data_IF_765797658415
#
_entry.id   IF_765797658415
#
_cell.length_a   1.000
_cell.length_b   1.000
_cell.length_c   1.000
_cell.angle_alpha   90.00
_cell.angle_beta   90.00
_cell.angle_gamma   90.00
#
_symmetry.space_group_name_H-M   'P 1'
#
loop_
_entity.id
_entity.type
_entity.pdbx_description
1 polymer ?
#
# COMPACT_ATOMS: atom_id res chain seq x y z
N UNK A 1 -43.12 6.71 30.13
CA UNK A 1 -41.46 6.71 30.27
C UNK A 1 -40.94 7.78 29.60
N UNK A 2 -40.09 8.77 29.35
CA UNK A 2 -39.57 9.44 28.37
C UNK A 2 -38.31 9.04 27.92
N UNK A 3 -38.71 8.86 26.70
CA UNK A 3 -37.17 8.63 26.42
C UNK A 3 -36.44 9.22 25.70
N UNK A 4 -35.41 9.84 26.68
CA UNK A 4 -33.87 10.83 26.24
C UNK A 4 -33.49 10.03 25.17
N UNK A 5 -33.22 11.20 24.05
CA UNK A 5 -32.19 10.44 23.04
C UNK A 5 -31.40 11.41 23.14
N UNK A 6 -29.91 11.06 23.28
CA UNK A 6 -28.90 11.91 23.14
C UNK A 6 -28.20 11.60 21.62
N UNK A 7 -27.86 12.79 20.84
CA UNK A 7 -27.37 12.00 19.78
C UNK A 7 -25.96 12.24 19.24
N UNK A 8 -25.39 10.99 18.64
CA UNK A 8 -24.13 11.09 18.59
C UNK A 8 -23.85 11.85 17.48
N UNK A 9 -23.13 12.94 17.45
CA UNK A 9 -22.78 13.98 16.21
C UNK A 9 -20.88 13.68 15.77
N UNK A 10 -20.23 13.06 16.64
CA UNK A 10 -18.88 13.60 16.36
C UNK A 10 -18.07 12.23 16.91
N UNK A 11 -17.08 11.59 15.88
CA UNK A 11 -16.24 10.56 15.94
C UNK A 11 -14.49 10.49 15.95
N UNK A 12 -14.52 12.09 16.44
CA UNK A 12 -13.08 12.42 15.96
C UNK A 12 -11.91 11.78 17.13
N UNK A 13 -11.89 10.96 18.01
CA UNK A 13 -11.32 9.84 18.69
C UNK A 13 -11.15 9.05 18.32
N UNK A 14 -12.36 7.94 17.05
CA UNK A 14 -11.95 7.02 16.37
C UNK A 14 -12.59 5.78 17.13
N UNK A 15 -11.81 4.34 17.06
CA UNK A 15 -12.28 3.50 17.94
C UNK A 15 -11.89 3.43 19.08
N UNK A 16 -12.48 3.41 20.11
CA UNK A 16 -12.34 3.45 22.00
C UNK A 16 -11.14 2.56 22.32
N UNK A 17 -10.25 2.28 23.26
CA UNK A 17 -9.73 1.39 23.77
C UNK A 17 -10.99 0.66 25.05
N UNK A 18 -10.62 -0.83 24.69
CA UNK A 18 -11.55 -1.63 25.74
C UNK A 18 -11.48 -1.15 27.18
N UNK A 19 -10.12 -0.62 27.34
CA UNK A 19 -9.78 -0.12 28.73
C UNK A 19 -10.60 1.26 29.05
N UNK A 20 -11.32 1.82 28.36
CA UNK A 20 -12.32 2.71 28.60
C UNK A 20 -13.39 2.94 28.41
N UNK A 21 -13.85 1.76 28.07
CA UNK A 21 -15.54 1.72 27.61
C UNK A 21 -15.65 1.41 29.19
N UNK A 22 -17.05 2.73 29.49
CA UNK A 22 -17.47 2.73 30.50
C UNK A 22 -17.09 4.25 31.79
N UNK A 23 -16.16 4.52 31.21
CA UNK A 23 -15.12 5.73 31.47
C UNK A 23 -15.61 7.31 30.53
N UNK A 24 -17.83 7.21 30.99
CA UNK A 24 -18.29 8.66 30.47
C UNK A 24 -17.88 9.57 30.96
N UNK A 25 -17.55 9.81 32.14
CA UNK A 25 -16.34 10.97 32.89
C UNK A 25 -15.35 11.65 31.92
N UNK A 26 -14.67 10.89 31.20
CA UNK A 26 -13.90 11.84 29.84
C UNK A 26 -14.56 11.82 28.66
N UNK A 27 -14.02 13.00 28.08
CA UNK A 27 -14.77 14.06 26.74
C UNK A 27 -14.55 12.70 25.68
N UNK A 28 -13.00 11.90 25.52
CA UNK A 28 -13.21 10.69 24.44
C UNK A 28 -14.18 9.57 24.30
N UNK A 29 -14.64 9.20 25.18
CA UNK A 29 -16.31 8.77 25.03
C UNK A 29 -16.80 8.67 25.12
N UNK A 30 -17.39 10.03 24.96
CA UNK A 30 -18.70 10.79 24.08
C UNK A 30 -18.62 11.02 22.74
N UNK A 31 -17.04 11.61 22.64
CA UNK A 31 -16.90 11.63 20.63
C UNK A 31 -15.78 10.21 19.81
N UNK A 32 -16.26 8.92 20.74
CA UNK A 32 -15.74 7.77 20.14
C UNK A 32 -16.87 6.75 19.59
N UNK A 33 -15.94 5.92 18.92
CA UNK A 33 -17.21 4.59 18.55
C UNK A 33 -16.07 3.09 19.36
N UNK A 34 -17.59 2.27 20.34
CA UNK A 34 -17.13 1.30 20.41
C UNK A 34 -16.40 0.68 19.35
N UNK A 35 -16.85 0.66 17.69
CA UNK A 35 -15.88 -0.06 16.83
C UNK A 35 -16.33 0.68 15.35
N UNK A 36 -15.23 1.01 14.27
CA UNK A 36 -15.22 1.42 13.84
C UNK A 36 -14.26 0.65 12.64
N UNK A 37 -14.83 -0.45 12.24
CA UNK A 37 -13.99 -1.14 11.09
C UNK A 37 -14.36 -0.78 9.79
N UNK A 38 -13.79 -0.48 9.16
CA UNK A 38 -13.60 -0.37 7.45
C UNK A 38 -13.94 0.97 7.42
N UNK A 39 -14.27 2.32 8.21
CA UNK A 39 -14.49 3.12 7.92
C UNK A 39 -12.84 4.21 8.25
N UNK A 40 -12.94 5.32 7.88
CA UNK A 40 -12.10 6.78 7.83
C UNK A 40 -13.09 7.71 8.94
N UNK A 41 -12.48 8.39 9.69
CA UNK A 41 -12.70 9.34 10.15
C UNK A 41 -11.91 10.74 9.31
N UNK A 42 -13.34 11.82 9.35
CA UNK A 42 -12.62 12.84 8.96
C UNK A 42 -12.95 13.99 10.20
N UNK A 43 -11.98 15.23 9.62
CA UNK A 43 -11.28 15.92 10.62
C UNK A 43 -12.46 16.68 11.11
N UNK A 44 -13.48 16.51 10.59
CA UNK A 44 -14.40 17.27 11.30
C UNK A 44 -15.89 16.66 12.30
N UNK A 45 -15.16 15.58 12.50
CA UNK A 45 -16.03 14.31 13.01
C UNK A 45 -17.17 13.55 12.78
N UNK A 46 -17.00 13.39 11.44
CA UNK A 46 -17.79 12.72 10.62
C UNK A 46 -17.14 11.65 10.82
N UNK A 47 -17.93 10.46 10.00
CA UNK A 47 -17.01 8.87 9.30
C UNK A 47 -17.41 8.81 8.17
N UNK A 48 -16.42 8.58 6.82
CA UNK A 48 -16.75 7.70 6.00
C UNK A 48 -16.35 6.32 5.85
N UNK A 49 -17.54 6.06 4.88
CA UNK A 49 -17.13 4.33 4.33
C UNK A 49 -15.35 4.24 3.79
N UNK A 50 -14.78 3.33 3.55
CA UNK A 50 -13.67 3.21 3.07
C UNK A 50 -14.04 2.78 1.49
N UNK A 51 -13.17 3.42 0.80
CA UNK A 51 -13.64 2.97 -0.62
C UNK A 51 -12.82 1.36 -0.68
N UNK A 52 -13.53 0.92 -1.86
CA UNK A 52 -13.13 -0.34 -2.08
C UNK A 52 -12.23 -0.53 -3.20
N UNK A 53 -11.17 -1.54 -3.39
CA UNK A 53 -10.01 -1.29 -3.57
C UNK A 53 -10.30 -1.67 -5.66
N UNK A 54 -9.32 -0.89 -6.05
CA UNK A 54 -9.99 -1.01 -7.75
C UNK A 54 -8.41 -1.99 -8.42
N UNK A 55 -9.06 -3.17 -9.45
CA UNK A 55 -7.89 -3.48 -9.55
C UNK A 55 -6.88 -3.07 -11.11
N UNK A 56 -5.75 -2.75 -10.82
CA UNK A 56 -5.02 -2.00 -11.56
C UNK A 56 -4.19 -2.70 -12.92
N UNK A 57 -3.81 -3.95 -12.43
CA UNK A 57 -3.04 -4.65 -13.16
C UNK A 57 -2.77 -5.57 -12.80
N UNK A 58 -2.41 -6.82 -13.20
CA UNK A 58 -1.73 -8.15 -12.82
C UNK A 58 0.09 -8.00 -13.67
N UNK A 59 0.49 -8.55 -11.67
CA UNK A 59 1.86 -8.77 -12.09
C UNK A 59 2.12 -10.03 -12.50
N UNK A 60 3.01 -10.43 -13.17
CA UNK A 60 3.66 -11.53 -13.63
C UNK A 60 3.53 -12.17 -14.80
N UNK A 61 4.64 -12.66 -15.32
CA UNK A 61 4.65 -13.92 -16.20
C UNK A 61 3.30 -14.86 -16.37
N UNK A 62 3.14 -14.80 -17.65
CA UNK A 62 1.62 -15.72 -18.50
C UNK A 62 2.48 -18.01 -18.06
N UNK A 63 4.00 -17.21 -17.65
CA UNK A 63 4.40 -18.85 -18.06
C UNK A 63 5.49 -19.50 -16.82
N UNK A 64 4.94 -19.98 -15.77
CA UNK A 64 6.10 -20.63 -14.97
C UNK A 64 5.98 -19.82 -13.87
N UNK A 65 5.36 -18.66 -13.28
CA UNK A 65 4.99 -18.23 -12.08
C UNK A 65 4.36 -18.93 -10.94
N UNK A 66 5.35 -19.44 -10.26
CA UNK A 66 4.93 -20.62 -9.24
C UNK A 66 3.63 -19.51 -8.00
N UNK A 67 3.61 -18.36 -8.27
CA UNK A 67 2.91 -17.60 -7.25
C UNK A 67 3.51 -16.93 -5.75
N UNK A 68 4.91 -17.57 -5.58
CA UNK A 68 6.11 -17.84 -4.36
C UNK A 68 6.19 -16.56 -4.72
N UNK A 69 6.47 -15.49 -3.46
CA UNK A 69 7.46 -14.28 -3.11
C UNK A 69 7.77 -13.30 -4.46
N UNK A 70 7.04 -12.95 -4.01
CA UNK A 70 6.62 -11.08 -4.72
C UNK A 70 7.12 -9.94 -3.90
N UNK A 71 7.96 -9.08 -3.85
CA UNK A 71 7.54 -7.81 -3.23
C UNK A 71 7.60 -6.76 -4.39
N UNK A 72 7.51 -5.89 -3.65
CA UNK A 72 6.79 -4.31 -4.50
C UNK A 72 7.38 -2.86 -3.51
N UNK A 73 8.19 -2.86 -4.85
CA UNK A 73 8.89 -1.35 -4.10
C UNK A 73 8.06 0.01 -4.85
N UNK A 74 7.79 0.86 -4.06
CA UNK A 74 7.41 2.02 -4.95
C UNK A 74 8.41 2.65 -5.46
N UNK A 75 8.96 3.19 -6.40
CA UNK A 75 10.03 3.98 -6.97
C UNK A 75 9.49 5.60 -7.85
N UNK A 76 9.65 6.78 -6.83
CA UNK A 76 8.98 7.99 -7.36
C UNK A 76 9.93 8.79 -7.95
N UNK A 77 10.27 8.99 -9.45
CA UNK A 77 10.55 9.82 -10.22
C UNK A 77 10.44 11.43 -10.16
N UNK A 78 9.35 11.39 -10.34
CA UNK A 78 8.43 12.79 -10.20
C UNK A 78 6.70 12.85 -9.53
N UNK A 79 6.33 13.96 -9.80
CA UNK A 79 4.87 14.47 -8.94
C UNK A 79 4.29 13.42 -10.11
N UNK A 80 4.51 13.20 -11.37
CA UNK A 80 4.00 13.02 -12.72
C UNK A 80 4.44 11.69 -12.94
N UNK A 81 5.01 11.19 -12.56
CA UNK A 81 5.99 9.80 -13.24
C UNK A 81 6.65 8.88 -12.13
N UNK A 82 5.77 7.92 -11.72
CA UNK A 82 5.75 7.23 -10.71
C UNK A 82 6.09 5.56 -11.29
N UNK A 83 6.80 4.48 -10.77
CA UNK A 83 6.80 3.56 -11.06
C UNK A 83 6.71 2.55 -9.72
N UNK A 84 6.12 1.33 -10.05
CA UNK A 84 6.58 0.21 -9.35
C UNK A 84 7.65 -0.53 -9.81
N UNK A 85 8.39 -1.44 -8.67
CA UNK A 85 9.58 -2.39 -9.02
C UNK A 85 9.05 -3.77 -8.50
N UNK A 86 8.67 -4.17 -9.06
CA UNK A 86 8.07 -6.04 -8.67
C UNK A 86 9.49 -6.71 -8.27
N UNK A 87 10.03 -7.02 -7.59
CA UNK A 87 10.79 -8.28 -7.10
C UNK A 87 10.37 -9.28 -7.58
N UNK A 88 10.59 -10.21 -7.82
CA UNK A 88 10.21 -11.75 -8.39
C UNK A 88 11.03 -12.91 -7.81
N UNK A 89 10.82 -13.96 -7.51
CA UNK A 89 11.38 -14.88 -6.33
C UNK A 89 12.40 -15.88 -7.50
N UNK A 90 11.82 -15.76 -8.90
CA UNK A 90 12.54 -16.21 -10.14
C UNK A 90 13.71 -15.42 -10.39
N UNK A 91 14.48 -14.13 -10.06
CA UNK A 91 14.99 -13.58 -10.44
C UNK A 91 14.64 -12.25 -10.94
N UNK A 92 13.41 -11.89 -11.42
CA UNK A 92 13.45 -11.40 -12.51
C UNK A 92 12.92 -9.47 -11.36
N UNK A 93 13.55 -8.49 -12.04
CA UNK A 93 12.71 -7.49 -11.81
C UNK A 93 11.73 -7.01 -12.77
N UNK A 94 10.63 -6.53 -12.19
CA UNK A 94 9.58 -5.92 -13.47
C UNK A 94 9.54 -4.13 -13.24
N UNK A 95 9.95 -3.83 -14.41
CA UNK A 95 9.72 -2.26 -13.79
C UNK A 95 8.18 -2.19 -14.25
N UNK A 96 7.24 -0.84 -13.92
CA UNK A 96 6.35 -1.31 -14.15
C UNK A 96 5.65 0.42 -13.77
N UNK A 97 5.39 0.95 -14.71
CA UNK A 97 4.72 2.31 -14.82
C UNK A 97 3.03 2.87 -14.14
N UNK A 98 2.89 3.60 -13.56
CA UNK A 98 1.65 3.99 -13.53
C UNK A 98 1.58 5.60 -14.29
N UNK A 99 0.35 5.14 -14.97
CA UNK A 99 0.09 6.34 -15.70
C UNK A 99 -0.90 6.97 -14.56
N UNK A 100 -1.09 8.51 -14.60
CA UNK A 100 -1.52 9.11 -13.80
C UNK A 100 -2.34 9.84 -14.70
N UNK A 101 -3.74 10.91 -14.50
CA UNK A 101 -4.44 11.77 -15.40
C UNK A 101 -3.80 13.11 -14.89
N UNK A 102 -4.33 14.17 -15.97
CA UNK A 102 -3.34 15.65 -15.60
C UNK A 102 -4.41 16.61 -14.09
N UNK A 103 -4.76 15.30 -13.21
CA UNK A 103 -5.00 15.84 -11.66
C UNK A 103 -4.12 15.10 -11.31
N UNK A 104 -3.37 14.15 -11.20
CA UNK A 104 -2.53 13.26 -10.18
C UNK A 104 -3.48 12.08 -9.89
N UNK A 105 -4.59 11.75 -10.51
CA UNK A 105 -4.93 10.54 -10.16
C UNK A 105 -4.42 9.11 -10.98
N UNK A 106 -4.57 7.93 -10.68
CA UNK A 106 -3.91 7.16 -11.71
C UNK A 106 -5.46 6.59 -12.47
N UNK A 107 -4.80 6.82 -13.07
CA UNK A 107 -5.53 5.77 -14.56
C UNK A 107 -6.05 5.05 -14.60
N UNK A 108 -7.53 4.01 -15.21
CA UNK A 108 -8.01 3.03 -15.09
C UNK A 108 -7.22 2.02 -15.92
N UNK A 109 -6.71 1.29 -15.78
CA UNK A 109 -6.52 -0.01 -16.87
C UNK A 109 -4.70 0.52 -17.41
N UNK A 110 -3.70 1.62 -16.77
CA UNK A 110 -2.69 1.88 -17.69
C UNK A 110 -1.40 2.11 -16.40
N UNK A 111 -1.38 0.19 -15.69
CA UNK A 111 -0.01 -0.35 -15.39
C UNK A 111 0.49 -0.91 -16.16
N UNK A 112 1.32 -0.26 -17.09
CA UNK A 112 2.27 -1.20 -18.66
C UNK A 112 3.63 -1.21 -17.69
N UNK A 113 3.93 -2.64 -18.10
CA UNK A 113 5.13 -3.38 -17.97
C UNK A 113 6.13 -2.68 -18.80
N UNK A 114 7.21 -2.23 -18.04
CA UNK A 114 8.36 -1.28 -18.89
C UNK A 114 9.07 -1.89 -19.32
N UNK A 115 10.09 -2.57 -18.33
CA UNK A 115 10.73 -3.30 -18.65
C UNK A 115 11.32 -4.76 -17.28
N UNK A 116 11.94 -5.75 -17.89
CA UNK A 116 12.11 -6.68 -17.29
C UNK A 116 13.43 -6.86 -17.06
N UNK A 117 13.85 -6.96 -15.88
CA UNK A 117 15.82 -7.33 -15.87
C UNK A 117 15.55 -8.54 -15.67
N UNK A 118 16.58 -9.31 -15.90
CA UNK A 118 17.44 -10.69 -15.45
C UNK A 118 18.29 -10.93 -15.15
N UNK A 119 19.39 -10.02 -15.26
CA UNK A 119 20.63 -10.55 -14.90
C UNK A 119 21.37 -9.04 -14.86
N UNK A 120 22.63 -9.02 -14.20
CA UNK A 120 23.46 -7.77 -13.54
C UNK A 120 24.61 -7.56 -14.71
N UNK A 121 24.85 -6.50 -14.38
CA UNK A 121 26.06 -5.76 -14.98
C UNK A 121 27.12 -6.91 -15.80
N UNK A 122 27.34 -7.35 -14.89
CA UNK A 122 28.09 -8.62 -15.15
C UNK A 122 27.45 -10.18 -16.00
N UNK A 123 26.19 -9.59 -16.43
CA UNK A 123 25.77 -11.25 -16.76
C UNK A 123 25.18 -11.93 -16.06
N UNK A 124 25.40 -11.98 -14.67
CA UNK A 124 25.06 -12.49 -13.56
C UNK A 124 23.77 -12.98 -13.32
N UNK A 125 22.62 -13.59 -13.83
CA UNK A 125 21.60 -14.39 -13.50
C UNK A 125 21.24 -13.90 -12.17
N UNK A 126 19.94 -12.78 -11.86
CA UNK A 126 19.33 -12.49 -10.58
C UNK A 126 18.65 -13.32 -9.73
N UNK A 127 18.44 -14.80 -10.32
CA UNK A 127 17.75 -15.91 -9.48
C UNK A 127 18.90 -16.03 -8.58
N UNK A 128 19.99 -15.96 -8.58
CA UNK A 128 21.25 -16.08 -8.08
C UNK A 128 21.20 -15.52 -6.42
N UNK A 129 20.35 -14.28 -6.59
CA UNK A 129 20.29 -13.26 -5.38
C UNK A 129 19.29 -13.28 -5.12
N UNK A 130 17.93 -13.51 -5.75
CA UNK A 130 16.72 -13.48 -5.36
C UNK A 130 15.88 -14.63 -5.50
N UNK A 131 15.82 -15.25 -3.79
CA UNK A 131 14.95 -16.31 -3.74
C UNK A 131 13.40 -15.89 -3.16
N UNK A 132 12.81 -16.81 -2.79
CA UNK A 132 11.68 -16.83 -2.22
C UNK A 132 11.54 -16.69 -0.63
N UNK A 133 13.12 -17.12 -0.15
CA UNK A 133 12.83 -16.49 1.37
C UNK A 133 13.71 -15.65 1.66
N UNK A 134 14.59 -15.40 0.74
CA UNK A 134 15.10 -13.87 1.05
C UNK A 134 15.09 -12.56 0.49
N UNK A 135 13.88 -12.41 -0.71
CA UNK A 135 13.59 -11.30 -1.50
C UNK A 135 12.68 -10.15 -0.65
N UNK A 136 12.04 -10.64 0.83
CA UNK A 136 11.95 -9.78 1.81
C UNK A 136 12.67 -8.81 2.68
N UNK A 137 14.02 -9.56 2.61
CA UNK A 137 15.25 -9.53 3.14
C UNK A 137 16.61 -7.78 2.50
N UNK A 138 15.64 -8.28 1.21
CA UNK A 138 16.30 -6.73 0.61
C UNK A 138 15.99 -5.72 1.06
N UNK A 139 17.24 -4.93 1.14
CA UNK A 139 16.48 -3.57 1.80
C UNK A 139 16.98 -2.26 0.20
N UNK A 140 16.27 -1.42 0.47
CA UNK A 140 16.39 -0.46 -0.17
C UNK A 140 16.77 0.81 0.13
N UNK A 141 17.18 2.19 -0.98
CA UNK A 141 17.35 3.10 -0.58
C UNK A 141 16.89 4.48 -1.72
N UNK A 142 16.30 5.12 -1.86
CA UNK A 142 16.18 5.81 -3.28
C UNK A 142 17.04 7.34 -2.92
N UNK A 143 17.22 8.08 -3.96
CA UNK A 143 17.95 9.37 -4.11
C UNK A 143 17.91 9.70 -5.27
N UNK A 144 17.07 10.74 -5.28
CA UNK A 144 16.51 11.10 -7.07
C UNK A 144 15.85 10.29 -7.95
N UNK A 145 16.63 9.94 -8.92
CA UNK A 145 16.21 9.08 -10.25
C UNK A 145 16.91 7.35 -9.86
N UNK A 146 17.50 7.73 -8.54
CA UNK A 146 18.64 6.49 -8.63
C UNK A 146 18.05 5.46 -7.06
N UNK A 147 17.43 4.04 -7.85
CA UNK A 147 17.36 2.94 -6.58
C UNK A 147 18.38 1.99 -5.95
N UNK A 148 19.10 2.24 -4.91
CA UNK A 148 19.82 1.26 -4.53
C UNK A 148 19.25 -0.22 -4.25
N UNK A 149 19.15 -1.14 -4.25
CA UNK A 149 19.17 -2.40 -3.50
C UNK A 149 20.12 -2.82 -3.33
N UNK A 150 20.03 -3.40 -2.05
CA UNK A 150 20.74 -4.07 -1.01
C UNK A 150 20.68 -5.38 -0.74
N UNK A 151 21.13 -6.76 -0.87
CA UNK A 151 20.91 -8.04 0.17
C UNK A 151 22.32 -7.99 1.04
N UNK A 152 22.05 -8.73 2.10
CA UNK A 152 23.30 -9.60 3.18
C UNK A 152 23.66 -11.20 2.81
#
# INVERSE_FOLDING_TARGET
MQTVRIPFTNFQFGEISPSLIGRTDIEVYSNSAQKLTNFFIRNEGGVIKRPGFKFKTQLGSATGDTGMGRRIIPFIFSDDEKYIISLVDDGQIQIIILDFDGGGNPQVGAASLVQTITQDVNLVNLSTYFSSTNIQEINYAQTGDVMFLTHE
#
